data_IF_534702794089
#
_entry.id   IF_534702794089
#
_cell.length_a   1.000
_cell.length_b   1.000
_cell.length_c   1.000
_cell.angle_alpha   90.00
_cell.angle_beta   90.00
_cell.angle_gamma   90.00
#
_symmetry.space_group_name_H-M   'P 1'
#
loop_
_entity.id
_entity.type
_entity.pdbx_description
1 polymer ?
#
# COMPACT_ATOMS: atom_id res chain seq x y z
N UNK A 1 31.13 -72.60 5.97
CA UNK A 1 30.22 -71.99 6.89
C UNK A 1 30.84 -70.49 7.22
N UNK A 2 30.20 -69.41 7.36
CA UNK A 2 29.79 -67.91 7.44
C UNK A 2 30.97 -66.82 7.12
N UNK A 3 30.25 -66.54 6.11
CA UNK A 3 30.61 -64.77 5.96
C UNK A 3 30.78 -63.94 6.94
N UNK A 4 31.56 -63.14 7.64
CA UNK A 4 31.75 -62.27 8.63
C UNK A 4 31.63 -60.86 8.23
N UNK A 5 30.30 -60.19 8.09
CA UNK A 5 30.29 -59.15 7.25
C UNK A 5 30.49 -57.96 8.81
N UNK A 6 31.21 -57.14 8.04
CA UNK A 6 31.60 -56.00 8.74
C UNK A 6 30.33 -54.97 8.62
N UNK A 7 30.02 -54.46 10.16
CA UNK A 7 28.69 -53.11 10.15
C UNK A 7 29.32 -52.42 10.57
N UNK A 8 29.35 -51.02 10.37
CA UNK A 8 30.21 -49.97 10.80
C UNK A 8 28.72 -49.06 11.23
N UNK A 9 28.70 -49.08 12.05
CA UNK A 9 27.66 -48.06 13.38
C UNK A 9 27.93 -46.86 12.82
N UNK A 10 27.29 -46.11 11.36
CA UNK A 10 27.21 -44.65 11.32
C UNK A 10 26.08 -44.17 11.87
N UNK A 11 26.75 -43.18 13.13
CA UNK A 11 25.98 -42.71 14.38
C UNK A 11 25.56 -41.52 13.50
N UNK A 12 24.82 -41.76 13.10
CA UNK A 12 23.59 -40.65 12.56
C UNK A 12 23.22 -39.67 13.60
N UNK A 13 23.72 -38.94 13.82
CA UNK A 13 23.61 -37.61 14.80
C UNK A 13 21.99 -36.72 14.17
N UNK A 14 21.07 -37.26 13.80
CA UNK A 14 19.74 -36.46 13.64
C UNK A 14 19.60 -35.47 14.27
N UNK A 15 20.94 -34.48 14.00
CA UNK A 15 20.21 -32.85 14.32
C UNK A 15 18.24 -32.78 13.92
N UNK A 16 17.73 -32.95 14.87
CA UNK A 16 16.58 -32.46 14.95
C UNK A 16 16.69 -30.83 14.75
N UNK A 17 17.00 -30.51 13.48
CA UNK A 17 16.37 -29.13 12.86
C UNK A 17 14.83 -28.66 13.20
N UNK A 18 14.71 -28.55 14.22
CA UNK A 18 13.27 -27.69 14.26
C UNK A 18 13.24 -27.04 13.70
N UNK A 19 12.83 -27.23 12.35
CA UNK A 19 11.74 -26.75 11.33
C UNK A 19 10.92 -25.26 12.60
N UNK A 20 11.18 -24.34 12.81
CA UNK A 20 10.70 -23.21 12.73
C UNK A 20 9.54 -23.26 11.78
N UNK A 21 8.36 -23.83 12.12
CA UNK A 21 7.30 -23.74 11.35
C UNK A 21 6.88 -22.26 11.59
N UNK A 22 7.71 -20.87 10.81
CA UNK A 22 7.69 -19.66 11.01
C UNK A 22 5.90 -19.28 10.27
N UNK A 23 5.31 -19.50 11.03
CA UNK A 23 3.82 -19.39 11.08
C UNK A 23 3.68 -18.49 10.37
N UNK A 24 4.39 -17.45 9.42
CA UNK A 24 4.07 -16.20 8.75
C UNK A 24 2.90 -17.11 7.69
N UNK A 25 1.42 -16.55 8.63
CA UNK A 25 0.15 -16.28 7.72
C UNK A 25 0.46 -15.61 7.13
N UNK A 26 1.29 -15.50 5.54
CA UNK A 26 1.53 -14.72 4.06
C UNK A 26 -0.24 -14.41 3.92
N UNK A 27 -0.68 -13.06 3.79
CA UNK A 27 -2.13 -12.51 3.46
C UNK A 27 -1.72 -12.64 2.15
N UNK A 28 -2.96 -13.10 1.42
CA UNK A 28 -3.21 -12.86 -0.35
C UNK A 28 -4.30 -11.71 -0.69
N UNK A 29 -3.38 -10.63 -1.24
CA UNK A 29 -4.33 -9.98 -1.85
C UNK A 29 -4.72 -9.91 -3.41
N UNK A 30 -6.52 -10.16 -3.45
CA UNK A 30 -6.75 -10.78 -5.00
C UNK A 30 -7.80 -9.67 -5.21
N UNK A 31 -7.24 -9.55 -6.72
CA UNK A 31 -8.20 -8.56 -7.88
C UNK A 31 -8.63 -9.63 -9.10
N UNK A 32 -10.17 -9.31 -9.26
CA UNK A 32 -11.02 -9.86 -10.01
C UNK A 32 -11.37 -8.99 -11.21
N UNK A 33 -10.85 -9.05 -12.50
CA UNK A 33 -11.15 -7.61 -13.73
C UNK A 33 -11.79 -8.44 -14.41
N UNK A 34 -12.76 -8.24 -14.96
CA UNK A 34 -13.56 -8.38 -16.35
C UNK A 34 -13.31 -8.47 -17.40
N UNK A 35 -12.76 -9.60 -18.56
CA UNK A 35 -12.23 -9.49 -19.65
C UNK A 35 -13.31 -8.69 -20.49
N UNK A 36 -12.44 -7.79 -21.03
CA UNK A 36 -13.78 -7.33 -22.27
C UNK A 36 -14.22 -8.06 -22.85
N UNK A 37 -15.40 -8.10 -23.49
CA UNK A 37 -16.22 -8.51 -24.56
C UNK A 37 -15.57 -8.35 -25.51
N UNK A 38 -15.50 -9.42 -26.78
CA UNK A 38 -15.10 -8.81 -27.92
C UNK A 38 -15.57 -8.23 -28.77
N UNK A 39 -16.85 -7.09 -28.27
CA UNK A 39 -17.13 -6.16 -29.02
C UNK A 39 -17.08 -4.94 -28.68
N UNK A 40 -16.79 -3.85 -29.96
CA UNK A 40 -16.08 -2.72 -30.01
C UNK A 40 -17.14 -1.53 -29.12
N UNK A 41 -17.04 -1.39 -28.20
CA UNK A 41 -16.98 0.02 -27.31
C UNK A 41 -16.34 -0.59 -26.08
N UNK A 42 -15.10 0.20 -25.54
CA UNK A 42 -14.17 -0.15 -24.70
C UNK A 42 -14.66 1.31 -23.58
N UNK A 43 -15.68 0.98 -23.22
CA UNK A 43 -15.99 1.09 -21.98
C UNK A 43 -15.64 0.74 -20.82
N UNK A 44 -14.42 1.50 -20.21
CA UNK A 44 -13.39 0.96 -19.35
C UNK A 44 -13.61 1.49 -17.91
N UNK A 45 -15.03 0.71 -17.30
CA UNK A 45 -15.13 0.40 -16.14
C UNK A 45 -14.91 -1.29 -15.88
N UNK A 46 -13.34 -1.35 -15.47
CA UNK A 46 -13.27 -2.27 -14.92
C UNK A 46 -13.97 -2.67 -13.21
N UNK A 47 -14.51 -3.21 -13.50
CA UNK A 47 -14.79 -3.48 -11.57
C UNK A 47 -14.11 -3.89 -10.89
N UNK A 48 -13.18 -3.61 -10.19
CA UNK A 48 -12.14 -3.88 -9.36
C UNK A 48 -12.42 -3.78 -8.21
N UNK A 49 -12.29 -5.03 -7.82
CA UNK A 49 -12.92 -5.76 -6.54
C UNK A 49 -11.45 -5.74 -5.80
N UNK A 50 -10.92 -5.09 -5.00
CA UNK A 50 -9.83 -4.18 -4.38
C UNK A 50 -9.68 -4.53 -3.02
N UNK A 51 -9.83 -5.79 -2.14
CA UNK A 51 -9.81 -5.74 -0.56
C UNK A 51 -9.55 -6.37 -0.17
N UNK A 52 -8.77 -5.87 0.79
CA UNK A 52 -7.78 -6.45 1.78
C UNK A 52 -8.51 -7.87 2.26
N UNK A 53 -7.85 -9.00 2.78
CA UNK A 53 -8.85 -9.78 3.76
C UNK A 53 -7.06 -9.88 4.80
N UNK A 54 -7.52 -9.76 5.71
CA UNK A 54 -7.30 -10.66 6.80
C UNK A 54 -8.17 -11.87 7.21
N UNK A 55 -7.86 -12.54 6.98
CA UNK A 55 -8.95 -13.97 6.78
C UNK A 55 -9.23 -14.56 8.16
N UNK A 56 -10.21 -13.79 8.51
CA UNK A 56 -10.98 -14.56 9.18
C UNK A 56 -11.57 -15.59 8.79
N UNK A 57 -12.02 -16.54 9.66
CA UNK A 57 -12.84 -17.88 8.96
C UNK A 57 -13.76 -18.23 7.86
N UNK A 58 -14.20 -17.26 7.67
CA UNK A 58 -15.94 -17.12 6.95
C UNK A 58 -15.46 -16.68 5.56
N UNK A 59 -14.47 -16.39 5.11
CA UNK A 59 -14.16 -16.34 3.85
C UNK A 59 -14.64 -15.04 2.95
N UNK A 60 -14.54 -15.07 1.65
CA UNK A 60 -15.77 -13.99 0.74
C UNK A 60 -16.44 -14.77 -0.37
N UNK A 61 -17.54 -14.56 -0.63
CA UNK A 61 -18.27 -14.76 -1.64
C UNK A 61 -18.35 -13.68 -2.68
N UNK A 62 -17.91 -13.66 -3.70
CA UNK A 62 -18.74 -12.58 -4.90
C UNK A 62 -19.34 -13.58 -5.65
N UNK A 63 -20.19 -12.58 -7.09
CA UNK A 63 -21.10 -13.01 -8.15
C UNK A 63 -20.56 -12.18 -8.99
N UNK A 64 -20.32 -12.87 -10.30
CA UNK A 64 -20.21 -11.84 -11.57
C UNK A 64 -21.02 -12.68 -13.02
N UNK A 65 -22.36 -11.66 -12.82
CA UNK A 65 -23.09 -12.57 -13.56
C UNK A 65 -23.62 -14.17 -13.54
N UNK A 66 -23.59 -14.87 -14.05
CA UNK A 66 -23.78 -16.25 -13.98
C UNK A 66 -23.04 -17.09 -13.10
N UNK A 67 -21.82 -16.56 -13.06
CA UNK A 67 -20.98 -17.15 -11.93
C UNK A 67 -20.14 -16.19 -10.80
N UNK A 68 -20.60 -17.61 -9.55
CA UNK A 68 -20.22 -17.20 -8.21
C UNK A 68 -18.72 -17.96 -8.30
N UNK A 69 -18.22 -17.29 -7.01
CA UNK A 69 -16.73 -16.98 -6.29
C UNK A 69 -16.65 -16.81 -4.96
N UNK A 70 -16.16 -18.16 -4.73
CA UNK A 70 -15.79 -18.22 -2.96
C UNK A 70 -14.50 -18.35 -2.79
N UNK A 71 -13.66 -17.30 -2.03
CA UNK A 71 -12.45 -17.90 -1.48
C UNK A 71 -12.32 -17.71 0.24
N UNK A 72 -11.83 -18.57 0.41
CA UNK A 72 -11.67 -18.98 1.76
C UNK A 72 -10.31 -19.58 2.19
N UNK A 73 -9.67 -19.11 3.75
CA UNK A 73 -8.56 -19.65 3.64
C UNK A 73 -8.55 -20.70 4.82
N UNK A 74 -7.84 -22.11 4.61
CA UNK A 74 -8.06 -22.78 5.65
C UNK A 74 -6.86 -23.95 5.41
N UNK A 75 -5.96 -24.17 6.66
CA UNK A 75 -4.92 -24.98 6.73
C UNK A 75 -3.70 -24.40 5.92
N UNK A 76 -3.60 -23.13 6.11
CA UNK A 76 -2.42 -22.38 5.14
C UNK A 76 -2.53 -22.80 3.49
N UNK A 77 -3.81 -22.69 3.30
CA UNK A 77 -4.35 -22.96 1.58
C UNK A 77 -6.17 -22.03 1.14
N UNK A 78 -5.24 -21.07 0.24
CA UNK A 78 -6.16 -20.21 -0.35
C UNK A 78 -7.17 -21.20 -1.11
N UNK A 79 -8.46 -21.55 -0.92
CA UNK A 79 -9.26 -22.70 -1.16
C UNK A 79 -10.13 -21.46 -2.14
N UNK A 80 -10.37 -21.86 -3.43
CA UNK A 80 -11.27 -20.92 -4.23
C UNK A 80 -12.51 -22.01 -5.03
N UNK A 81 -13.46 -21.57 -4.80
CA UNK A 81 -14.35 -22.25 -5.23
C UNK A 81 -15.38 -21.37 -6.43
N UNK A 82 -15.76 -22.58 -7.95
CA UNK A 82 -16.31 -21.34 -8.78
C UNK A 82 -17.24 -21.63 -9.17
N UNK A 83 -18.31 -21.38 -9.23
CA UNK A 83 -19.68 -21.81 -10.01
C UNK A 83 -19.98 -21.20 -10.81
N UNK A 84 -20.36 -21.87 -12.13
CA UNK A 84 -20.76 -21.33 -13.31
C UNK A 84 -22.19 -21.34 -13.57
N UNK A 85 -23.12 -21.14 -13.49
CA UNK A 85 -24.00 -21.55 -13.48
C UNK A 85 -24.56 -22.19 -15.25
N UNK A 86 -24.25 -20.83 -16.20
CA UNK A 86 -24.53 -21.00 -17.66
C UNK A 86 -23.72 -22.44 -18.23
N UNK A 87 -22.69 -22.85 -17.45
CA UNK A 87 -22.32 -23.98 -17.53
C UNK A 87 -22.48 -25.59 -16.56
N UNK A 88 -23.11 -25.02 -15.98
CA UNK A 88 -23.31 -26.17 -14.35
C UNK A 88 -22.24 -26.62 -14.42
N UNK A 89 -21.19 -25.97 -14.02
CA UNK A 89 -19.89 -26.36 -13.41
C UNK A 89 -19.68 -25.86 -12.50
N UNK A 90 -18.97 -26.59 -11.42
CA UNK A 90 -18.55 -26.33 -10.18
C UNK A 90 -16.82 -26.68 -10.47
N UNK A 91 -15.32 -25.34 -10.21
CA UNK A 91 -14.62 -26.26 -9.58
C UNK A 91 -14.39 -25.78 -8.03
N UNK A 92 -13.34 -26.60 -7.82
CA UNK A 92 -13.06 -26.32 -6.08
C UNK A 92 -11.38 -26.89 -6.89
N UNK A 93 -10.40 -25.48 -6.26
CA UNK A 93 -8.89 -25.34 -6.21
C UNK A 93 -8.84 -24.71 -5.27
N UNK A 94 -7.32 -25.62 -4.57
CA UNK A 94 -6.69 -24.86 -3.41
C UNK A 94 -4.99 -24.83 -4.13
N UNK A 95 -4.49 -23.79 -3.13
CA UNK A 95 -3.16 -23.23 -3.09
C UNK A 95 -2.72 -22.77 -1.81
N UNK A 96 -1.37 -23.61 -2.41
CA UNK A 96 -0.46 -23.74 -0.76
C UNK A 96 -0.25 -21.90 -0.65
N UNK A 97 -0.16 -21.69 0.60
CA UNK A 97 -0.19 -19.98 1.06
C UNK A 97 1.59 -19.62 0.88
N UNK A 98 2.58 -20.37 0.34
CA UNK A 98 4.00 -19.92 0.02
C UNK A 98 3.67 -19.92 -1.70
N UNK A 99 2.66 -19.85 -2.35
CA UNK A 99 2.24 -19.71 -3.76
C UNK A 99 2.36 -18.06 -3.81
N UNK A 100 3.54 -17.70 -4.21
CA UNK A 100 3.60 -15.84 -4.33
C UNK A 100 2.66 -15.49 -5.39
N UNK A 101 2.03 -16.09 -6.49
CA UNK A 101 1.23 -15.29 -7.22
C UNK A 101 0.00 -16.40 -7.69
N UNK A 102 -1.31 -16.43 -7.65
CA UNK A 102 -2.45 -16.83 -8.45
C UNK A 102 -3.24 -16.25 -9.32
N UNK A 103 -2.93 -17.04 -10.81
CA UNK A 103 -3.75 -16.01 -11.79
C UNK A 103 -4.25 -17.18 -12.34
N UNK A 104 -5.87 -16.66 -12.40
CA UNK A 104 -7.19 -17.96 -12.90
C UNK A 104 -7.12 -17.06 -14.34
N UNK A 105 -7.77 -17.17 -15.29
CA UNK A 105 -8.95 -17.16 -16.31
C UNK A 105 -10.03 -17.53 -16.15
N UNK A 106 -10.79 -17.12 -16.64
CA UNK A 106 -12.22 -17.58 -16.63
C UNK A 106 -13.11 -17.29 -17.11
N UNK A 107 -13.49 -17.25 -18.72
CA UNK A 107 -14.26 -16.69 -19.65
C UNK A 107 -14.10 -15.20 -19.73
N UNK A 108 -15.07 -14.58 -18.50
CA UNK A 108 -15.17 -13.04 -18.82
C UNK A 108 -14.25 -12.67 -17.75
N UNK A 109 -13.52 -13.00 -17.07
CA UNK A 109 -13.18 -12.40 -15.57
C UNK A 109 -11.14 -13.31 -15.63
N UNK A 110 -10.47 -11.99 -15.05
CA UNK A 110 -9.25 -12.66 -14.44
C UNK A 110 -9.32 -12.66 -12.96
N UNK A 111 -8.95 -13.40 -12.34
CA UNK A 111 -8.75 -13.56 -10.63
C UNK A 111 -6.88 -13.27 -11.06
N UNK A 112 -6.64 -12.31 -10.37
CA UNK A 112 -5.23 -12.42 -9.79
C UNK A 112 -5.12 -12.31 -8.00
N UNK A 113 -3.97 -12.98 -7.79
CA UNK A 113 -4.01 -13.06 -6.13
C UNK A 113 -2.08 -13.03 -5.75
N UNK A 114 -1.97 -11.73 -5.04
CA UNK A 114 -0.35 -11.86 -5.11
C UNK A 114 -0.23 -12.04 -3.48
N UNK A 115 0.93 -12.79 -2.71
CA UNK A 115 1.27 -12.48 -1.38
C UNK A 115 1.49 -10.94 -1.25
N UNK A 116 1.58 -11.03 0.06
CA UNK A 116 2.14 -9.77 0.10
C UNK A 116 3.29 -9.40 0.18
N UNK A 117 4.11 -10.28 0.33
CA UNK A 117 5.80 -9.95 -0.09
C UNK A 117 5.98 -9.98 -1.84
N UNK A 118 5.89 -10.91 -2.48
CA UNK A 118 5.44 -11.02 -3.86
C UNK A 118 4.87 -9.39 -4.52
N UNK A 119 3.83 -8.68 -3.82
CA UNK A 119 3.27 -7.38 -3.94
C UNK A 119 4.06 -6.99 -4.28
N UNK A 120 4.66 -6.80 -2.89
CA UNK A 120 5.46 -5.21 -2.36
C UNK A 120 7.10 -5.19 -3.53
N UNK A 121 7.89 -6.37 -3.89
CA UNK A 121 8.56 -6.55 -4.49
C UNK A 121 8.08 -5.96 -5.91
N UNK A 122 6.65 -6.16 -6.32
CA UNK A 122 6.17 -6.09 -7.96
C UNK A 122 5.91 -4.49 -7.79
N UNK A 123 5.43 -3.72 -6.71
CA UNK A 123 5.80 -2.37 -6.86
C UNK A 123 6.78 -1.91 -6.56
N UNK A 124 7.70 -2.13 -5.68
CA UNK A 124 9.53 -1.38 -5.76
C UNK A 124 9.92 -1.66 -7.18
N UNK A 125 9.66 -2.38 -8.40
CA UNK A 125 10.31 -2.68 -9.34
C UNK A 125 9.11 -1.70 -10.79
N UNK A 126 8.52 -1.27 -10.07
CA UNK A 126 7.02 -0.02 -10.91
C UNK A 126 6.41 -1.22 -11.88
N UNK A 127 5.82 -1.99 -11.69
CA UNK A 127 5.43 -2.84 -12.35
C UNK A 127 4.03 -2.74 -12.21
N UNK A 128 2.69 -2.76 -13.17
CA UNK A 128 1.00 -2.58 -13.63
C UNK A 128 0.96 -3.47 -12.16
N UNK A 129 0.86 -3.10 -11.08
CA UNK A 129 -0.12 -3.48 -9.94
C UNK A 129 -1.55 -2.67 -10.46
N UNK A 130 -2.16 -3.97 -10.47
CA UNK A 130 -3.61 -3.96 -11.05
C UNK A 130 -5.24 -4.06 -10.10
N UNK A 131 -4.23 -3.33 -8.62
CA UNK A 131 -5.30 -2.64 -7.70
C UNK A 131 -5.09 -1.58 -6.70
N UNK A 132 -5.48 -1.19 -6.08
CA UNK A 132 -5.12 -0.21 -4.61
C UNK A 132 -4.91 -1.42 -3.58
N UNK A 133 -3.43 -1.36 -3.15
CA UNK A 133 -3.25 -1.92 -1.77
C UNK A 133 -3.76 -1.16 -0.98
N UNK A 134 -4.36 -1.58 0.67
CA UNK A 134 -4.97 -0.96 1.88
C UNK A 134 -3.50 -1.27 2.39
N UNK A 135 -3.39 0.16 3.05
CA UNK A 135 -2.08 0.34 4.18
C UNK A 135 -2.53 -0.77 5.21
N UNK A 136 -1.97 -1.49 5.94
CA UNK A 136 -1.94 -2.06 7.38
C UNK A 136 -1.23 -1.48 8.05
N UNK A 137 -1.44 -0.89 9.62
CA UNK A 137 -0.66 -0.38 10.33
C UNK A 137 0.46 -0.85 10.26
N UNK A 138 0.60 -2.06 10.20
CA UNK A 138 2.44 -2.40 9.90
C UNK A 138 2.99 -2.19 8.54
N UNK A 139 2.20 -2.03 7.88
CA UNK A 139 2.66 -1.18 6.35
C UNK A 139 4.19 -0.72 6.16
N UNK A 140 5.58 -0.83 6.01
CA UNK A 140 6.20 -0.04 5.73
C UNK A 140 6.22 0.58 4.44
N UNK A 141 6.47 1.94 4.74
CA UNK A 141 6.03 2.77 3.83
C UNK A 141 7.44 3.56 3.39
N UNK A 142 8.70 2.75 3.32
CA UNK A 142 9.51 3.01 2.24
C UNK A 142 9.63 2.07 1.05
N UNK A 143 8.58 1.14 1.42
CA UNK A 143 8.22 0.30 -0.25
C UNK A 143 7.53 0.93 -0.84
N UNK A 144 6.68 2.04 -0.74
CA UNK A 144 6.05 2.44 -1.79
C UNK A 144 6.26 3.91 -2.15
N UNK A 145 7.32 3.87 -3.18
CA UNK A 145 7.75 4.67 -3.96
C UNK A 145 7.28 5.17 -5.13
N UNK A 146 6.18 4.99 -5.27
CA UNK A 146 5.50 5.07 -6.79
C UNK A 146 3.58 5.28 -6.31
N UNK A 147 3.37 6.22 -6.87
CA UNK A 147 1.63 5.89 -6.37
C UNK A 147 0.86 6.05 -5.55
N UNK A 148 1.56 6.87 -4.82
CA UNK A 148 0.93 7.65 -3.03
C UNK A 148 0.27 8.79 -3.80
N UNK A 149 -1.01 8.45 -2.99
CA UNK A 149 -1.62 9.99 -2.69
C UNK A 149 -2.36 9.93 -1.35
N UNK A 150 -2.31 11.48 -0.73
CA UNK A 150 -2.49 11.21 0.71
C UNK A 150 -3.85 11.98 0.47
N UNK A 151 -4.54 11.67 1.81
CA UNK A 151 -6.03 11.78 2.30
C UNK A 151 -5.89 12.65 2.97
N UNK A 152 -6.81 13.89 2.87
CA UNK A 152 -7.16 14.79 4.08
C UNK A 152 -8.03 13.91 5.38
N UNK A 153 -7.35 13.19 6.16
CA UNK A 153 -8.89 12.70 7.34
C UNK A 153 -9.56 14.09 8.13
N UNK A 154 -9.14 15.13 8.06
CA UNK A 154 -9.46 16.27 9.02
C UNK A 154 -8.98 17.45 8.30
N UNK A 155 -10.13 18.99 8.32
CA UNK A 155 -9.26 20.15 7.58
C UNK A 155 -8.24 20.78 8.68
N UNK A 156 -7.41 21.59 7.85
CA UNK A 156 -6.32 21.73 7.73
C UNK A 156 -5.77 23.18 7.57
N UNK A 157 -6.21 24.14 8.63
CA UNK A 157 -6.33 25.85 8.67
C UNK A 157 -5.08 26.54 8.68
N UNK A 158 -4.70 26.97 7.56
CA UNK A 158 -3.59 28.12 7.84
C UNK A 158 -3.92 29.25 7.94
N UNK A 159 -3.66 30.11 8.55
CA UNK A 159 -3.86 31.77 9.02
C UNK A 159 -3.15 32.11 8.35
N UNK A 160 -3.61 33.46 7.57
CA UNK A 160 -2.68 34.99 6.91
C UNK A 160 -1.81 35.40 8.07
N UNK A 161 -1.10 36.32 7.98
CA UNK A 161 -0.69 37.04 8.71
C UNK A 161 -0.39 38.18 7.28
N UNK A 162 -0.76 39.36 7.84
CA UNK A 162 -0.58 40.75 6.90
C UNK A 162 1.09 40.90 7.28
N UNK A 163 1.11 41.35 5.54
CA UNK A 163 2.81 41.55 5.25
C UNK A 163 3.51 40.18 5.24
N UNK A 164 3.09 39.31 5.10
CA UNK A 164 3.49 37.80 3.91
C UNK A 164 4.18 38.08 2.91
N UNK A 165 5.13 38.21 2.37
CA UNK A 165 5.97 38.35 1.46
C UNK A 165 5.48 36.92 0.53
N UNK A 166 5.73 36.99 -0.81
CA UNK A 166 5.28 36.03 -2.12
C UNK A 166 5.86 35.08 -1.25
N UNK A 167 7.66 34.75 -1.04
CA UNK A 167 8.35 33.94 -0.20
C UNK A 167 7.27 33.32 1.08
N UNK A 168 6.63 34.65 2.22
CA UNK A 168 5.76 33.94 3.17
C UNK A 168 4.20 33.39 2.46
N UNK A 169 3.78 33.23 1.09
CA UNK A 169 3.10 32.53 0.74
C UNK A 169 2.79 31.30 0.83
N UNK A 170 4.47 30.87 1.24
CA UNK A 170 4.69 29.38 1.42
C UNK A 170 4.62 29.37 2.70
N UNK A 171 3.74 28.39 3.38
CA UNK A 171 3.19 27.80 4.37
C UNK A 171 3.89 26.30 4.92
N UNK A 172 4.26 26.18 6.08
CA UNK A 172 4.71 24.91 6.74
C UNK A 172 3.71 24.93 7.47
N UNK A 173 3.53 23.47 7.79
CA UNK A 173 2.47 22.92 8.94
C UNK A 173 2.90 21.56 9.36
N UNK A 174 3.86 21.36 10.79
CA UNK A 174 4.48 20.56 11.17
C UNK A 174 3.19 19.74 11.94
N UNK A 175 3.57 18.43 11.69
CA UNK A 175 2.75 17.63 12.69
C UNK A 175 3.83 17.04 13.47
N UNK A 176 3.45 16.66 15.01
CA UNK A 176 4.73 16.01 15.61
C UNK A 176 3.46 15.29 17.26
N UNK A 177 4.03 14.08 17.22
CA UNK A 177 3.02 13.20 18.12
C UNK A 177 1.54 13.22 18.18
N UNK A 178 0.89 13.37 17.72
CA UNK A 178 -0.39 14.00 16.65
C UNK A 178 -0.84 15.55 17.03
N UNK A 179 -0.09 16.38 16.96
CA UNK A 179 -0.43 17.95 17.51
C UNK A 179 -0.16 18.34 15.94
N UNK A 180 -0.47 19.94 15.96
CA UNK A 180 0.13 20.51 14.64
C UNK A 180 1.00 21.45 15.52
N UNK A 181 2.36 21.99 15.74
CA UNK A 181 3.11 22.50 16.59
C UNK A 181 3.60 23.76 15.41
N UNK A 182 4.54 24.67 15.80
CA UNK A 182 5.20 25.67 14.96
C UNK A 182 6.46 25.31 14.73
N UNK A 183 6.80 24.73 15.48
CA UNK A 183 8.24 24.54 15.45
C UNK A 183 8.57 22.95 15.98
N UNK A 184 9.52 21.94 15.08
CA UNK A 184 9.27 20.74 15.68
C UNK A 184 10.58 20.57 16.42
N UNK A 185 10.73 19.29 17.61
CA UNK A 185 12.01 19.32 18.20
C UNK A 185 12.73 18.24 16.99
N UNK A 186 14.22 18.46 16.81
CA UNK A 186 14.93 18.01 15.88
C UNK A 186 15.84 16.96 16.14
N UNK A 187 15.31 16.44 17.68
CA UNK A 187 15.48 14.84 17.74
C UNK A 187 14.10 13.77 17.87
N UNK A 188 13.15 14.15 17.14
CA UNK A 188 12.16 13.60 17.24
C UNK A 188 11.83 13.33 15.91
N UNK A 189 10.51 12.54 15.67
CA UNK A 189 10.18 11.85 14.83
C UNK A 189 9.10 13.11 14.49
N UNK A 190 8.58 13.55 13.08
CA UNK A 190 7.78 14.42 12.47
C UNK A 190 7.51 14.43 10.77
N UNK A 191 6.44 15.25 10.71
CA UNK A 191 6.16 15.16 9.55
C UNK A 191 6.02 16.61 8.74
N UNK A 192 6.05 16.95 8.14
CA UNK A 192 6.00 18.68 7.55
C UNK A 192 5.55 18.80 6.25
N UNK A 193 4.42 19.38 6.00
CA UNK A 193 3.42 19.58 4.61
C UNK A 193 4.01 20.99 4.34
N UNK A 194 4.17 21.01 3.38
CA UNK A 194 4.31 22.60 2.59
C UNK A 194 3.13 22.74 1.03
N UNK A 195 2.65 23.76 1.90
CA UNK A 195 2.17 24.58 0.87
C UNK A 195 2.06 25.78 0.43
N UNK A 196 1.81 26.67 -1.04
CA UNK A 196 1.70 27.67 -1.36
C UNK A 196 -0.29 28.27 -1.53
N UNK A 197 0.26 29.10 -0.73
CA UNK A 197 -1.05 30.13 -0.81
C UNK A 197 -1.24 31.06 -2.30
N UNK A 198 -2.36 30.89 -2.81
CA UNK A 198 -2.43 32.22 -3.84
C UNK A 198 -2.77 33.41 -3.62
N UNK A 199 -4.09 33.57 -2.04
CA UNK A 199 -4.80 34.51 -2.22
C UNK A 199 -4.05 35.06 0.00
N UNK A 200 -4.66 36.46 -0.16
CA UNK A 200 -4.17 36.89 1.06
C UNK A 200 -5.24 36.87 2.13
N UNK A 201 -5.98 35.29 2.35
CA UNK A 201 -6.86 35.11 3.39
C UNK A 201 -6.49 33.88 3.77
N UNK A 202 -6.96 33.64 4.93
CA UNK A 202 -7.04 32.16 5.64
C UNK A 202 -7.47 31.19 4.61
N UNK A 203 -6.72 30.26 4.80
CA UNK A 203 -6.87 29.24 3.85
C UNK A 203 -7.05 27.83 4.66
N UNK A 204 -8.25 26.98 4.36
CA UNK A 204 -8.89 25.63 4.64
C UNK A 204 -8.64 25.08 3.60
N UNK A 205 -8.04 24.02 3.74
CA UNK A 205 -7.73 22.63 3.47
C UNK A 205 -8.72 21.36 3.79
N UNK A 206 -9.97 21.11 3.08
CA UNK A 206 -11.04 20.66 3.38
C UNK A 206 -10.53 19.30 3.78
N UNK A 207 -11.10 18.59 4.68
CA UNK A 207 -11.06 17.34 4.43
C UNK A 207 -11.54 16.38 3.48
N UNK A 208 -11.17 15.08 3.13
CA UNK A 208 -11.58 14.02 1.89
C UNK A 208 -10.93 15.32 0.97
N UNK A 209 -9.84 15.64 0.85
CA UNK A 209 -9.13 16.09 -0.25
C UNK A 209 -8.26 15.40 -0.88
N UNK A 210 -7.84 14.67 -1.55
CA UNK A 210 -7.10 13.95 -2.19
C UNK A 210 -5.87 14.10 -2.98
N UNK A 211 -4.38 14.15 -2.35
CA UNK A 211 -3.65 14.87 -3.30
C UNK A 211 -3.07 13.50 -3.67
N UNK A 212 -2.39 13.52 -5.06
CA UNK A 212 -1.36 12.65 -5.62
C UNK A 212 0.09 13.25 -5.40
N UNK A 213 0.63 12.12 -4.59
CA UNK A 213 2.16 12.30 -5.26
C UNK A 213 2.85 12.10 -6.08
N UNK A 214 3.76 13.37 -7.23
CA UNK A 214 4.38 12.64 -8.34
C UNK A 214 5.50 12.26 -8.20
N UNK A 215 6.42 12.23 -6.91
CA UNK A 215 7.75 11.45 -6.83
C UNK A 215 7.72 11.10 -5.17
N UNK A 216 8.13 9.71 -4.71
CA UNK A 216 8.38 9.42 -2.90
C UNK A 216 9.84 9.30 -3.24
N UNK A 217 10.65 9.91 -2.74
CA UNK A 217 11.90 9.55 -2.15
C UNK A 217 12.09 9.55 -0.64
N UNK A 218 13.41 9.02 -0.63
CA UNK A 218 13.90 8.34 0.43
C UNK A 218 15.26 8.83 0.78
N UNK A 219 15.96 9.72 1.54
CA UNK A 219 17.51 9.80 1.95
C UNK A 219 17.66 9.82 3.09
N UNK A 220 19.01 9.93 3.71
CA UNK A 220 19.48 9.97 4.68
C UNK A 220 20.29 11.62 5.37
N UNK A 221 19.35 11.91 6.09
CA UNK A 221 19.90 13.21 6.55
C UNK A 221 20.41 13.48 7.34
N UNK A 222 20.97 12.33 8.04
CA UNK A 222 22.24 12.28 9.37
C UNK A 222 22.22 10.79 9.51
N UNK A 223 23.29 10.55 10.68
CA UNK A 223 23.40 9.19 10.77
C UNK A 223 22.03 8.86 12.02
N UNK A 224 21.31 9.53 11.98
CA UNK A 224 20.29 9.03 13.17
C UNK A 224 18.60 9.13 12.73
N UNK A 225 18.75 9.67 11.31
CA UNK A 225 17.20 9.89 10.49
C UNK A 225 17.54 9.86 8.86
N UNK A 226 16.50 9.61 8.80
CA UNK A 226 16.19 9.24 7.33
C UNK A 226 14.91 9.81 7.02
N UNK A 227 14.62 10.81 5.96
CA UNK A 227 13.49 11.35 5.61
C UNK A 227 12.69 10.82 4.33
N UNK A 228 11.27 10.73 4.22
CA UNK A 228 10.73 10.30 3.36
C UNK A 228 10.11 11.63 2.73
N UNK A 229 9.70 11.81 1.57
CA UNK A 229 9.37 12.86 0.81
C UNK A 229 8.40 12.70 -0.41
N UNK A 230 7.32 13.22 -0.02
CA UNK A 230 6.23 13.00 -1.01
C UNK A 230 6.05 14.51 -1.85
N UNK A 231 6.68 14.32 -2.68
CA UNK A 231 6.61 15.77 -3.63
C UNK A 231 5.20 15.81 -4.25
N UNK A 232 5.25 16.58 -4.49
CA UNK A 232 3.42 17.06 -5.22
C UNK A 232 3.85 18.23 -6.04
N UNK A 233 5.23 18.21 -6.89
CA UNK A 233 5.90 18.83 -8.08
C UNK A 233 6.84 18.23 -8.80
N UNK A 234 6.72 18.29 -9.99
CA UNK A 234 7.81 17.77 -11.09
C UNK A 234 8.43 19.18 -11.54
N UNK A 235 10.04 19.16 -10.55
CA UNK A 235 10.48 20.04 -11.09
C UNK A 235 10.95 20.19 -12.19
N UNK A 236 11.72 18.86 -12.93
CA UNK A 236 11.89 18.91 -14.52
C UNK A 236 11.31 19.47 -15.16
N UNK A 237 9.92 19.52 -15.20
CA UNK A 237 8.59 19.56 -15.83
C UNK A 237 8.01 21.02 -15.66
N UNK A 238 8.86 21.26 -14.79
CA UNK A 238 7.63 22.45 -13.83
C UNK A 238 6.09 22.83 -13.81
N UNK A 239 6.33 21.67 -13.37
CA UNK A 239 4.62 20.85 -13.46
C UNK A 239 3.72 20.68 -11.91
N UNK A 240 2.99 21.41 -11.34
CA UNK A 240 2.24 20.95 -10.13
C UNK A 240 1.31 19.81 -10.41
N UNK A 241 1.46 18.85 -9.18
CA UNK A 241 0.95 17.73 -9.38
C UNK A 241 -0.71 17.93 -9.18
N UNK A 242 -0.64 18.75 -8.02
CA UNK A 242 -2.13 19.27 -7.60
C UNK A 242 -2.38 20.32 -7.20
N UNK A 243 -3.47 21.48 -7.89
CA UNK A 243 -3.33 22.57 -7.57
C UNK A 243 -4.98 22.81 -7.57
N UNK A 244 -5.27 24.12 -6.84
CA UNK A 244 -7.02 24.86 -6.55
C UNK A 244 -6.66 26.25 -7.02
N UNK A 245 -7.36 26.77 -7.16
CA UNK A 245 -7.52 28.25 -7.40
C UNK A 245 -6.78 28.73 -6.29
N UNK A 246 -6.81 28.48 -5.23
CA UNK A 246 -6.56 29.12 -3.35
C UNK A 246 -5.00 28.59 -3.20
N UNK A 247 -4.86 27.78 -3.77
CA UNK A 247 -3.59 27.11 -2.80
C UNK A 247 -2.84 26.09 -4.05
N UNK A 248 -1.45 25.44 -3.70
CA UNK A 248 -1.00 24.48 -4.02
C UNK A 248 -0.31 23.52 -3.23
N UNK A 249 0.10 22.57 -3.70
CA UNK A 249 0.75 21.31 -2.27
C UNK A 249 1.97 21.63 -3.15
N UNK A 250 3.26 21.35 -2.30
CA UNK A 250 4.76 21.80 -2.83
C UNK A 250 5.08 19.39 -2.07
N UNK A 251 5.25 19.68 -0.91
CA UNK A 251 5.53 18.21 -0.65
C UNK A 251 5.36 17.89 0.78
N UNK A 252 4.94 16.53 1.25
CA UNK A 252 4.85 16.38 2.73
C UNK A 252 6.65 15.39 3.42
N UNK A 253 7.22 15.74 3.67
CA UNK A 253 8.49 15.45 4.13
C UNK A 253 8.27 15.09 6.01
N UNK A 254 8.91 13.46 6.17
CA UNK A 254 8.60 12.62 7.16
C UNK A 254 10.13 12.53 7.67
N UNK A 255 10.77 12.96 8.43
CA UNK A 255 11.89 12.57 9.50
C UNK A 255 11.83 11.61 10.37
N UNK A 256 12.66 10.34 10.31
CA UNK A 256 12.00 9.68 10.76
C UNK A 256 13.37 9.37 11.82
N UNK A 257 13.63 8.42 12.78
CA UNK A 257 14.64 7.84 13.40
C UNK A 257 15.19 6.84 12.53
N UNK A 258 16.47 6.64 12.73
CA UNK A 258 16.49 5.34 11.73
C UNK A 258 16.82 3.82 12.51
N UNK A 259 16.33 4.01 13.62
CA UNK A 259 16.32 3.23 14.87
C UNK A 259 14.99 2.53 14.65
N UNK A 260 13.80 3.15 14.00
CA UNK A 260 12.72 3.33 13.68
C UNK A 260 12.03 2.70 12.23
N UNK A 261 11.16 1.48 11.76
CA UNK A 261 10.88 1.62 10.92
C UNK A 261 9.57 2.56 10.46
N UNK A 262 9.63 3.20 9.32
CA UNK A 262 8.11 4.70 9.14
C UNK A 262 7.22 3.58 8.81
N UNK A 263 6.31 2.61 9.67
CA UNK A 263 5.25 1.85 9.21
C UNK A 263 4.23 3.12 9.03
N UNK A 264 2.97 2.45 8.04
CA UNK A 264 1.48 3.12 8.35
C UNK A 264 0.59 3.76 9.98
N UNK A 265 1.11 2.99 10.79
CA UNK A 265 0.62 3.32 11.84
C UNK A 265 1.65 4.50 12.44
N UNK A 266 3.16 4.28 12.59
CA UNK A 266 3.80 5.37 12.86
C UNK A 266 3.95 6.87 12.21
N UNK A 267 2.86 6.54 10.95
CA UNK A 267 2.64 7.91 10.37
C UNK A 267 1.65 8.34 10.70
N UNK A 268 0.44 7.96 10.91
CA UNK A 268 -0.53 8.11 11.83
C UNK A 268 -0.56 9.22 12.68
N UNK A 269 0.15 7.90 14.07
CA UNK A 269 0.85 8.28 15.27
C UNK A 269 1.47 10.40 14.93
N UNK A 270 2.18 10.12 14.19
CA UNK A 270 3.24 11.32 13.65
C UNK A 270 2.18 12.66 13.52
N UNK A 271 0.66 11.97 12.46
CA UNK A 271 0.27 13.61 11.48
C UNK A 271 -0.82 13.67 12.49
N UNK A 272 -1.09 12.68 13.25
CA UNK A 272 -2.55 12.22 14.56
C UNK A 272 -3.71 12.04 13.58
N UNK A 273 -3.81 10.86 12.93
CA UNK A 273 -4.85 11.10 11.84
C UNK A 273 -5.20 11.84 10.88
N UNK A 274 -4.10 12.77 10.55
CA UNK A 274 -4.88 14.04 9.67
C UNK A 274 -5.03 13.71 8.12
N UNK A 275 -3.54 12.80 8.10
CA UNK A 275 -3.48 11.89 6.76
C UNK A 275 -4.01 10.76 6.78
N UNK A 276 -4.33 10.25 5.71
CA UNK A 276 -4.43 8.55 4.85
C UNK A 276 -3.48 8.87 4.09
N UNK A 277 -3.07 7.60 3.58
CA UNK A 277 -1.86 6.74 2.70
C UNK A 277 -2.75 6.14 1.59
N UNK A 278 -3.18 6.78 0.13
CA UNK A 278 -3.69 5.45 -0.60
C UNK A 278 -2.82 5.00 -1.35
N UNK A 279 -3.01 4.05 -2.38
CA UNK A 279 -1.80 3.88 -3.48
C UNK A 279 -2.64 3.40 -4.23
N UNK A 280 -2.80 4.14 -5.57
CA UNK A 280 -3.07 4.87 -6.57
C UNK A 280 -3.20 3.34 -7.50
N UNK A 281 -4.06 2.80 -8.27
CA UNK A 281 -3.64 2.09 -9.50
C UNK A 281 -3.35 2.63 -10.59
N UNK A 282 -2.23 1.63 -11.50
CA UNK A 282 -2.11 2.45 -12.53
C UNK A 282 -3.30 3.14 -13.40
N UNK A 283 -3.03 3.87 -14.44
CA UNK A 283 -4.18 4.37 -15.07
C UNK A 283 -3.68 3.67 -16.60
#
# INVERSE_FOLDING_TARGET
>A
MKRGSIVATALLLMSSMSASALTSTENYYCNINTLPEKSAVATSKLHEFAKPFIFEKDGVKSKFKEVELFMWNQNQKLNLKIKDATRKLEINTHYPAATPEIVLKWNEFKLQCLTQTKWEELADEGEKLLFPVPLTDDSNLIHYKTRMSILLLADIAVKYVEGDTERDKMKEVFFQRGQIVAKTDNNSDWCLFQLQRKFDQDLVIEQATEIPALSVSTYNNSNNFFVINYNFIDLNKATKGFETSEWAAFMLKCKISTMRTLTYKLFKEITGNRFALNIQPLK
#
